data_IF_029714936049
#
_entry.id   IF_029714936049
#
_cell.length_a   1.000
_cell.length_b   1.000
_cell.length_c   1.000
_cell.angle_alpha   90.00
_cell.angle_beta   90.00
_cell.angle_gamma   90.00
#
_symmetry.space_group_name_H-M   'P 1'
#
loop_
_entity.id
_entity.type
_entity.pdbx_description
1 polymer ?
#
# COMPACT_ATOMS: atom_id res chain seq x y z
N UNK A 1 -7.84 -14.10 10.13
CA UNK A 1 -7.19 -13.16 10.48
C UNK A 1 -7.87 -11.78 10.75
N UNK A 2 -7.12 -11.06 11.68
CA UNK A 2 -8.04 -9.53 11.40
C UNK A 2 -7.03 -8.68 10.75
N UNK A 3 -7.53 -7.57 10.24
CA UNK A 3 -6.76 -6.42 9.26
C UNK A 3 -5.78 -5.99 10.65
N UNK A 4 -5.85 -5.52 11.46
CA UNK A 4 -5.26 -5.08 12.58
C UNK A 4 -3.97 -6.02 12.91
N UNK A 5 -4.32 -7.51 13.23
CA UNK A 5 -3.25 -8.61 12.55
C UNK A 5 -2.39 -8.28 12.03
N UNK A 6 -2.83 -8.30 10.39
CA UNK A 6 -2.22 -8.48 9.60
C UNK A 6 -1.32 -7.23 9.43
N UNK A 7 -1.85 -6.00 10.01
CA UNK A 7 -0.74 -4.39 9.88
C UNK A 7 0.48 -4.57 10.72
N UNK A 8 -0.39 -5.35 11.93
CA UNK A 8 0.58 -5.85 12.89
C UNK A 8 2.06 -6.74 12.45
N UNK A 9 1.73 -7.11 11.96
CA UNK A 9 2.77 -8.20 11.30
C UNK A 9 3.54 -7.48 10.23
N UNK A 10 3.07 -6.87 9.22
CA UNK A 10 3.53 -6.00 8.26
C UNK A 10 4.57 -4.70 9.04
N UNK A 11 4.04 -4.71 9.96
CA UNK A 11 5.05 -2.81 11.35
C UNK A 11 6.09 -3.99 11.83
N UNK A 12 5.50 -5.34 12.19
CA UNK A 12 7.33 -6.01 13.13
C UNK A 12 7.95 -6.42 12.02
N UNK A 13 7.70 -6.64 10.52
CA UNK A 13 9.09 -6.99 9.53
C UNK A 13 9.24 -5.84 8.96
N UNK A 14 9.05 -4.14 9.37
CA UNK A 14 9.23 -2.70 8.61
C UNK A 14 9.29 -3.33 7.13
N UNK A 15 8.39 -3.86 6.92
CA UNK A 15 7.33 -4.28 5.66
C UNK A 15 6.16 -3.37 5.10
N UNK A 16 6.37 -2.79 3.54
CA UNK A 16 5.20 -1.87 3.18
C UNK A 16 3.99 -3.47 2.69
N UNK A 17 2.85 -2.64 3.30
CA UNK A 17 1.78 -3.86 3.42
C UNK A 17 1.31 -3.49 2.12
N UNK A 18 0.61 -4.42 1.13
CA UNK A 18 0.37 -4.83 -0.11
C UNK A 18 -0.96 -5.25 -0.40
N UNK A 19 -2.36 -4.66 -0.46
CA UNK A 19 -3.44 -4.99 -0.45
C UNK A 19 -4.39 -4.59 -1.53
N UNK A 20 -5.13 -5.25 -2.04
CA UNK A 20 -6.65 -4.35 -2.64
C UNK A 20 -7.74 -4.06 -1.44
N UNK A 21 -7.45 -4.34 -0.48
CA UNK A 21 -9.08 -4.17 0.83
C UNK A 21 -8.61 -2.65 1.18
N UNK A 22 -9.92 -1.69 0.62
CA UNK A 22 -9.69 -0.38 1.21
C UNK A 22 -9.42 -0.18 2.45
N UNK A 23 -9.94 -1.16 3.64
CA UNK A 23 -10.54 -0.94 4.88
C UNK A 23 -9.07 -0.24 5.96
N UNK A 24 -8.06 -1.13 4.97
CA UNK A 24 -6.80 -0.44 5.59
C UNK A 24 -6.18 0.84 5.44
N UNK A 25 -6.75 1.53 4.70
CA UNK A 25 -7.07 3.20 4.33
C UNK A 25 -7.59 3.48 5.48
N UNK A 26 -8.97 2.94 6.36
CA UNK A 26 -9.25 3.26 7.51
C UNK A 26 -8.29 3.32 8.80
N UNK A 27 -7.31 2.16 9.29
CA UNK A 27 -7.20 1.95 10.27
C UNK A 27 -5.67 3.02 10.41
N UNK A 28 -5.12 3.35 9.09
CA UNK A 28 -3.97 3.91 9.08
C UNK A 28 -3.97 5.59 9.10
N UNK A 29 -5.02 5.93 8.25
CA UNK A 29 -5.62 7.65 8.25
C UNK A 29 -6.19 8.25 9.16
N UNK A 30 -7.26 7.37 9.74
CA UNK A 30 -8.87 7.56 10.52
C UNK A 30 -8.04 7.09 12.12
N UNK A 31 -7.62 5.70 12.40
CA UNK A 31 -7.81 5.34 13.29
C UNK A 31 -5.83 5.42 13.75
N UNK A 32 -5.20 5.98 12.99
CA UNK A 32 -3.74 5.98 13.10
C UNK A 32 -2.59 4.93 13.84
N UNK A 33 -3.37 3.52 13.33
CA UNK A 33 -2.74 2.27 14.03
C UNK A 33 -1.35 2.43 12.77
N UNK A 34 -0.09 2.12 13.95
CA UNK A 34 1.42 1.83 13.49
C UNK A 34 1.25 0.98 12.05
N UNK A 35 1.97 1.51 11.39
CA UNK A 35 2.79 0.42 9.84
C UNK A 35 3.73 1.50 9.47
N UNK A 36 4.39 0.40 8.09
CA UNK A 36 5.76 0.60 7.78
C UNK A 36 5.64 1.04 6.33
N UNK A 37 4.22 1.48 5.91
CA UNK A 37 3.72 1.76 4.70
C UNK A 37 2.72 0.82 4.28
N UNK A 38 1.82 1.47 3.27
CA UNK A 38 0.36 0.64 2.72
C UNK A 38 0.57 0.85 1.17
N UNK A 39 0.70 -0.14 0.31
CA UNK A 39 -0.03 0.41 -0.94
C UNK A 39 -1.10 -0.34 -1.55
N UNK A 40 -2.10 0.21 -1.69
CA UNK A 40 -3.68 -0.12 -1.99
C UNK A 40 -3.33 -0.08 -3.42
N UNK A 41 -3.55 -1.23 -3.90
CA UNK A 41 -3.08 -1.71 -5.43
C UNK A 41 -5.07 -1.87 -5.95
N UNK A 42 -5.33 -0.62 -7.22
CA UNK A 42 -6.85 -0.60 -7.84
C UNK A 42 -6.22 -1.09 -9.31
N UNK A 43 -5.84 -2.07 -9.51
CA UNK A 43 -5.81 -2.48 -11.03
C UNK A 43 -6.87 -3.21 -11.55
N UNK A 44 -8.34 -3.25 -11.14
CA UNK A 44 -9.10 -3.90 -11.64
C UNK A 44 -9.47 -3.83 -13.29
N UNK A 45 -9.70 -4.79 -14.00
CA UNK A 45 -9.80 -4.28 -15.65
C UNK A 45 -8.51 -4.71 -16.22
N UNK A 46 -7.35 -5.02 -15.43
CA UNK A 46 -5.78 -4.85 -16.62
C UNK A 46 -5.91 -6.20 -16.78
N UNK A 47 -5.41 -6.99 -17.60
CA UNK A 47 -4.80 -7.98 -18.11
C UNK A 47 -3.54 -8.34 -16.82
N UNK A 48 -3.53 -9.67 -16.80
CA UNK A 48 -2.30 -10.20 -15.58
C UNK A 48 -0.91 -9.26 -16.46
N UNK A 49 -0.60 -9.97 -17.22
CA UNK A 49 0.70 -8.82 -17.36
C UNK A 49 0.81 -7.48 -17.18
N UNK A 50 0.15 -6.80 -18.03
CA UNK A 50 0.39 -5.39 -17.47
C UNK A 50 0.42 -5.18 -16.22
N UNK A 51 -0.49 -5.69 -15.65
CA UNK A 51 -1.08 -5.41 -13.54
C UNK A 51 0.60 -6.18 -13.26
N UNK A 52 1.39 -6.89 -13.58
CA UNK A 52 3.08 -6.99 -13.28
C UNK A 52 3.59 -6.02 -13.26
N UNK A 53 3.56 -6.03 -15.06
CA UNK A 53 4.69 -5.20 -15.77
C UNK A 53 4.53 -3.48 -14.45
N UNK A 54 3.46 -3.53 -14.40
CA UNK A 54 2.85 -1.67 -13.83
C UNK A 54 3.55 -1.86 -12.56
N UNK A 55 3.11 -2.69 -11.48
CA UNK A 55 2.92 -3.25 -10.03
C UNK A 55 4.91 -2.82 -10.19
N UNK A 56 5.58 -3.97 -11.29
CA UNK A 56 6.76 -4.06 -10.65
C UNK A 56 7.65 -2.82 -11.03
N UNK A 57 7.40 -1.83 -12.19
CA UNK A 57 7.76 -0.77 -12.14
C UNK A 57 7.76 0.07 -10.93
N UNK A 58 6.39 0.76 -10.58
CA UNK A 58 6.17 0.76 -9.18
C UNK A 58 7.17 0.84 -8.39
N UNK A 59 6.93 -0.47 -7.76
CA UNK A 59 7.65 -0.81 -6.60
C UNK A 59 9.38 -0.67 -6.83
N UNK A 60 9.86 -0.62 -7.85
CA UNK A 60 11.23 -0.09 -8.28
C UNK A 60 11.46 0.93 -7.89
N UNK A 61 10.64 2.03 -8.54
CA UNK A 61 10.59 3.28 -8.72
C UNK A 61 10.57 4.35 -7.53
N UNK A 62 9.63 3.44 -6.30
CA UNK A 62 8.85 4.56 -5.44
C UNK A 62 8.81 4.13 -4.27
N UNK A 63 9.32 2.90 -4.09
CA UNK A 63 9.53 2.12 -2.76
C UNK A 63 10.05 2.61 -1.69
N UNK A 64 11.15 3.56 -1.49
CA UNK A 64 11.92 4.32 -0.55
C UNK A 64 10.34 5.84 -0.04
N UNK A 65 9.71 6.09 -1.28
CA UNK A 65 8.65 7.43 -0.67
C UNK A 65 7.28 6.61 -1.02
N UNK A 66 7.38 5.27 -0.36
CA UNK A 66 6.01 4.65 -0.06
C UNK A 66 6.10 4.56 1.83
N UNK A 67 7.50 4.14 1.77
CA UNK A 67 7.53 4.05 3.18
C UNK A 67 7.22 4.94 4.41
N UNK A 68 6.36 4.53 5.00
CA UNK A 68 5.52 5.06 6.41
C UNK A 68 4.54 6.06 6.10
N UNK A 69 4.51 6.07 4.25
CA UNK A 69 2.79 6.44 3.90
C UNK A 69 1.73 5.91 3.33
N UNK A 70 0.97 6.13 3.05
CA UNK A 70 -0.07 5.50 2.32
C UNK A 70 -0.13 5.94 0.86
N UNK A 71 -0.32 5.13 0.30
CA UNK A 71 -0.36 4.76 -0.96
C UNK A 71 -1.15 4.20 -1.82
N UNK A 72 -1.90 4.52 -3.12
CA UNK A 72 -2.78 4.00 -4.04
C UNK A 72 -2.24 4.29 -5.08
N UNK A 73 -1.98 2.68 -5.72
CA UNK A 73 -1.40 2.44 -7.34
C UNK A 73 -3.10 1.87 -8.13
N UNK A 74 -3.13 3.09 -9.15
CA UNK A 74 -4.32 3.03 -10.10
C UNK A 74 -3.75 3.02 -11.67
N UNK A 75 -4.77 2.16 -12.36
CA UNK A 75 -4.04 2.05 -13.88
C UNK A 75 -3.38 3.26 -14.70
N UNK A 76 -4.00 4.63 -13.95
CA UNK A 76 -3.80 5.92 -14.39
C UNK A 76 -2.22 6.63 -13.03
N UNK A 77 -2.20 6.28 -12.18
CA UNK A 77 -1.11 6.82 -11.51
C UNK A 77 -0.96 6.36 -10.00
N UNK A 78 0.31 6.59 -9.72
CA UNK A 78 0.56 6.39 -8.07
C UNK A 78 0.38 7.38 -7.74
N UNK A 79 -0.33 7.61 -6.07
CA UNK A 79 -0.63 8.52 -5.51
C UNK A 79 -0.33 8.23 -3.55
N UNK A 80 0.96 9.21 -3.61
CA UNK A 80 1.38 8.79 -2.30
C UNK A 80 0.92 9.98 -0.99
N UNK A 81 -0.03 9.70 -0.43
CA UNK A 81 -0.51 10.61 1.04
C UNK A 81 0.95 10.66 2.30
N UNK A 82 1.53 11.33 2.40
CA UNK A 82 2.26 11.51 3.20
C UNK A 82 1.24 11.53 4.54
N UNK A 83 2.13 10.39 5.24
CA UNK A 83 1.64 10.24 6.88
C UNK A 83 2.38 11.09 7.86
N UNK A 84 2.07 11.72 8.30
CA UNK A 84 2.85 12.45 9.39
C UNK A 84 3.02 11.89 10.80
N UNK A 85 4.78 11.61 11.36
CA UNK A 85 4.42 10.66 12.13
C UNK A 85 3.54 11.26 13.31
#
# INVERSE_FOLDING_TARGET
MSDTKVLGIAAQHNAILLTEDKDFGKLVIRLKFKHSGILLIRLEGMKSYDKTNLFLKTINQHKENMRQNFSVLTSRNLRIRQLNP
#
